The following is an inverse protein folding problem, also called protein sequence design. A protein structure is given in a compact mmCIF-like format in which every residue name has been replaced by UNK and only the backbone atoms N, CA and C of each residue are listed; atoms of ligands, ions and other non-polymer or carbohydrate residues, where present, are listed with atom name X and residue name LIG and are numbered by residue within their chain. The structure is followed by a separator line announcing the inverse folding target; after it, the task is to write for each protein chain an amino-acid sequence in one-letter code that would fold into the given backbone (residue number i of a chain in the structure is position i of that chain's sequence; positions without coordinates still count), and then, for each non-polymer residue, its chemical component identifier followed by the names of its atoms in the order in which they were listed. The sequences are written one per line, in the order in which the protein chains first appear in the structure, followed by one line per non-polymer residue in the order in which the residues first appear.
data_IF_025462877448
#
_entry.id   IF_025462877448
#
_cell.length_a   1.000
_cell.length_b   1.000
_cell.length_c   1.000
_cell.angle_alpha   90.00
_cell.angle_beta   90.00
_cell.angle_gamma   90.00
#
_symmetry.space_group_name_H-M   'P 1'
#
loop_
_entity.id
_entity.type
_entity.pdbx_description
1 polymer ?
#
# COMPACT_ATOMS: atom_id res chain seq x y z
N UNK A 1 -47.65 14.30 1.87
CA UNK A 1 -46.55 15.21 2.22
C UNK A 1 -46.43 14.94 3.24
N UNK A 2 -45.68 13.73 3.71
CA UNK A 2 -45.07 13.56 5.36
C UNK A 2 -43.88 13.62 5.09
N UNK A 3 -43.25 14.70 5.99
CA UNK A 3 -41.90 14.97 6.27
C UNK A 3 -41.20 13.84 7.39
N UNK A 4 -40.33 13.45 6.80
CA UNK A 4 -39.59 12.43 7.61
C UNK A 4 -38.64 13.32 8.49
N UNK A 5 -38.88 12.66 9.71
CA UNK A 5 -38.28 13.99 11.02
C UNK A 5 -36.85 13.19 11.28
N UNK A 6 -36.42 13.65 10.71
CA UNK A 6 -35.06 12.79 11.39
C UNK A 6 -34.42 13.63 12.46
N UNK A 7 -34.53 12.28 13.59
CA UNK A 7 -33.93 12.59 15.17
C UNK A 7 -32.64 13.09 15.42
N UNK A 8 -32.75 14.25 16.38
CA UNK A 8 -31.54 15.03 16.35
C UNK A 8 -30.41 14.65 17.00
N UNK A 9 -30.71 13.22 17.71
CA UNK A 9 -29.42 12.20 18.07
C UNK A 9 -29.15 11.01 17.36
N UNK A 10 -29.46 11.11 15.76
CA UNK A 10 -28.67 10.60 14.71
C UNK A 10 -27.55 11.80 14.25
N UNK A 11 -27.64 12.87 14.25
CA UNK A 11 -26.98 14.12 13.84
C UNK A 11 -25.97 14.16 14.55
N UNK A 12 -26.22 14.01 15.96
CA UNK A 12 -24.76 14.28 17.20
C UNK A 12 -24.11 13.04 16.80
N UNK A 13 -24.59 11.66 16.40
CA UNK A 13 -23.71 10.57 16.18
C UNK A 13 -22.65 11.08 15.51
N UNK A 14 -23.03 11.29 14.14
CA UNK A 14 -22.69 11.17 12.54
C UNK A 14 -21.41 12.38 12.83
N UNK A 15 -21.97 13.71 13.33
CA UNK A 15 -21.01 14.66 13.95
C UNK A 15 -19.86 13.95 15.33
N UNK A 16 -20.02 13.55 15.66
CA UNK A 16 -18.61 13.30 16.41
C UNK A 16 -18.16 11.80 15.92
N UNK A 17 -18.97 10.93 15.19
CA UNK A 17 -18.31 9.46 14.10
C UNK A 17 -17.38 10.59 13.16
N UNK A 18 -17.76 12.24 12.63
CA UNK A 18 -16.64 12.59 11.55
C UNK A 18 -15.35 13.51 12.58
N UNK A 19 -15.91 14.19 13.51
CA UNK A 19 -14.78 14.64 14.35
C UNK A 19 -13.94 13.85 15.03
N UNK A 20 -14.20 12.75 15.15
CA UNK A 20 -13.38 11.55 15.57
C UNK A 20 -12.24 11.34 14.73
N UNK A 21 -12.85 11.00 13.28
CA UNK A 21 -12.48 10.83 11.93
C UNK A 21 -11.47 11.90 11.64
N UNK A 22 -11.35 13.06 11.26
CA UNK A 22 -11.03 14.19 10.98
C UNK A 22 -9.38 14.78 11.82
N UNK A 23 -9.14 14.27 13.16
CA UNK A 23 -8.58 14.58 14.24
C UNK A 23 -7.50 13.77 14.90
N UNK A 24 -8.21 12.43 15.01
CA UNK A 24 -7.32 11.51 15.28
C UNK A 24 -6.43 11.10 15.06
N UNK A 25 -6.81 10.15 13.54
CA UNK A 25 -5.82 9.82 12.30
C UNK A 25 -4.87 10.86 11.74
N UNK A 26 -4.61 11.92 11.46
CA UNK A 26 -3.48 12.66 10.62
C UNK A 26 -2.41 12.59 12.48
N UNK A 27 -2.91 12.75 14.07
CA UNK A 27 -2.43 12.95 14.71
C UNK A 27 -1.26 11.02 15.29
N UNK A 28 -2.05 10.39 15.36
CA UNK A 28 -1.96 8.82 15.61
C UNK A 28 -1.08 8.63 14.03
N UNK A 29 -1.10 8.85 13.31
CA UNK A 29 0.08 8.50 12.30
C UNK A 29 1.26 9.12 12.64
N UNK A 30 1.54 10.52 12.74
CA UNK A 30 2.43 10.85 12.83
C UNK A 30 3.12 11.08 14.61
N UNK A 31 2.28 10.37 15.23
CA UNK A 31 2.79 9.33 16.63
C UNK A 31 3.53 8.30 16.05
N UNK A 32 3.23 7.30 15.37
CA UNK A 32 3.58 6.08 14.76
C UNK A 32 4.56 6.53 14.05
N UNK A 33 4.96 7.86 12.72
CA UNK A 33 6.11 7.93 12.14
C UNK A 33 7.08 7.95 13.21
N UNK A 34 6.90 9.19 14.06
CA UNK A 34 7.80 9.39 15.29
C UNK A 34 8.77 8.09 16.32
N UNK A 35 7.26 7.50 16.22
CA UNK A 35 7.81 6.12 17.25
C UNK A 35 9.04 4.60 16.12
N UNK A 36 8.48 5.38 14.99
CA UNK A 36 8.95 4.10 14.08
C UNK A 36 9.04 4.90 12.91
N UNK A 37 10.20 5.51 13.34
CA UNK A 37 10.74 6.03 11.99
C UNK A 37 11.65 5.99 10.95
N UNK A 38 11.73 4.28 10.53
CA UNK A 38 12.58 3.84 9.34
C UNK A 38 11.25 3.15 8.75
N UNK A 39 10.17 3.52 9.35
CA UNK A 39 8.79 2.79 8.43
C UNK A 39 8.13 3.85 7.79
N UNK A 40 7.79 3.92 6.78
CA UNK A 40 7.03 4.74 5.45
C UNK A 40 5.34 4.20 6.28
N UNK A 41 4.33 5.34 6.85
CA UNK A 41 3.41 5.67 6.77
C UNK A 41 2.64 6.18 5.67
N UNK A 42 2.97 7.61 5.42
CA UNK A 42 2.69 8.45 4.50
C UNK A 42 3.66 9.30 4.24
N UNK A 43 4.11 10.14 3.12
CA UNK A 43 4.99 11.04 2.96
C UNK A 43 5.09 12.85 3.36
N UNK A 44 5.79 12.81 3.17
CA UNK A 44 6.11 14.53 3.61
C UNK A 44 4.82 15.50 3.59
N UNK A 45 4.22 15.32 2.92
CA UNK A 45 3.27 16.13 2.72
C UNK A 45 3.49 17.57 1.59
N UNK A 46 4.93 17.64 1.33
CA UNK A 46 5.28 18.94 0.64
C UNK A 46 4.11 19.02 -0.76
N UNK A 47 3.93 18.49 -1.43
CA UNK A 47 3.01 17.93 -2.58
C UNK A 47 1.78 17.46 -2.24
N UNK A 48 0.98 17.72 -3.22
CA UNK A 48 -0.55 16.77 -3.43
C UNK A 48 -0.55 15.65 -4.02
N UNK A 49 0.56 14.75 -3.32
CA UNK A 49 1.37 13.41 -3.92
C UNK A 49 -0.15 12.30 -3.20
N UNK A 50 -0.26 10.97 -3.67
CA UNK A 50 -1.30 10.09 -3.32
C UNK A 50 -0.17 8.74 -3.99
N UNK A 51 -0.16 7.52 -3.03
CA UNK A 51 0.46 6.42 -3.39
C UNK A 51 -0.50 5.71 -3.70
N UNK A 52 -1.05 5.18 -4.44
CA UNK A 52 -2.07 3.76 -4.12
C UNK A 52 -1.16 2.50 -4.38
N UNK A 53 -1.91 1.93 -3.51
CA UNK A 53 -0.97 0.93 -3.47
C UNK A 53 -1.70 -0.78 -3.50
N UNK A 54 -1.23 -2.13 -4.02
CA UNK A 54 -2.25 -3.23 -4.07
C UNK A 54 -1.49 -4.48 -3.23
N UNK A 55 -1.99 -5.16 -2.55
CA UNK A 55 -1.33 -6.38 -1.58
C UNK A 55 -2.28 -7.70 -2.28
N UNK A 56 -1.91 -8.73 -2.02
CA UNK A 56 -1.95 -9.69 -2.32
C UNK A 56 -2.00 -10.54 -3.30
N UNK A 57 -1.36 -9.85 -4.72
CA UNK A 57 -1.53 -10.18 -5.94
C UNK A 57 0.04 -11.13 -5.91
N UNK A 58 0.21 -11.72 -7.47
CA UNK A 58 -0.76 -11.20 -8.63
C UNK A 58 -1.58 -12.52 -8.39
N UNK A 59 -3.01 -12.13 -8.75
CA UNK A 59 -3.72 -12.79 -9.12
C UNK A 59 -4.19 -13.51 -10.55
N UNK A 60 -4.42 -14.31 -10.98
CA UNK A 60 -5.08 -14.17 -12.81
C UNK A 60 -6.43 -13.54 -13.39
N UNK A 61 -6.83 -13.61 -12.51
CA UNK A 61 -8.59 -12.80 -13.28
C UNK A 61 -8.83 -11.41 -11.94
N UNK A 62 -8.10 -11.04 -11.21
CA UNK A 62 -8.39 -10.16 -10.64
C UNK A 62 -7.38 -8.56 -10.91
N UNK A 63 -6.07 -9.11 -11.05
CA UNK A 63 -4.81 -8.08 -11.34
C UNK A 63 -4.73 -7.58 -12.94
N UNK A 64 -5.08 -8.08 -13.86
CA UNK A 64 -5.58 -7.50 -15.16
C UNK A 64 -6.64 -6.76 -14.93
N UNK A 65 -7.55 -6.54 -14.34
CA UNK A 65 -8.59 -5.87 -14.47
C UNK A 65 -8.14 -4.63 -13.78
N UNK A 66 -7.26 -4.31 -12.40
CA UNK A 66 -7.18 -3.72 -12.02
C UNK A 66 -5.84 -2.66 -13.16
N UNK A 67 -5.08 -3.27 -14.03
CA UNK A 67 -4.37 -3.06 -14.71
C UNK A 67 -4.38 -2.22 -15.45
N UNK A 68 -6.11 -2.51 -15.96
CA UNK A 68 -6.65 -2.36 -17.44
C UNK A 68 -7.07 -0.66 -16.61
N UNK A 69 -8.03 -0.72 -15.71
CA UNK A 69 -8.74 0.89 -15.08
C UNK A 69 -7.27 1.85 -14.56
N UNK A 70 -6.08 0.96 -14.16
CA UNK A 70 -5.00 2.22 -14.13
C UNK A 70 -4.39 2.35 -15.44
N UNK A 71 -4.62 1.49 -16.88
CA UNK A 71 -4.32 2.30 -17.77
C UNK A 71 -4.73 2.94 -18.37
N UNK A 72 -6.31 3.13 -18.17
CA UNK A 72 -7.24 3.70 -18.45
C UNK A 72 -7.13 5.23 -18.21
N UNK A 73 -6.55 5.79 -17.21
CA UNK A 73 -6.45 6.54 -16.14
C UNK A 73 -4.88 7.24 -16.19
N UNK A 74 -3.95 6.43 -16.48
CA UNK A 74 -2.98 7.07 -17.38
C UNK A 74 -1.86 7.30 -15.63
N UNK A 75 -1.91 6.09 -14.83
CA UNK A 75 -1.92 6.15 -13.33
C UNK A 75 -1.05 5.22 -12.76
N UNK A 76 0.22 5.17 -12.00
CA UNK A 76 1.59 4.33 -11.91
C UNK A 76 1.30 4.35 -10.30
N UNK A 77 1.16 2.99 -9.77
CA UNK A 77 0.86 2.28 -8.30
C UNK A 77 2.26 1.47 -7.86
N UNK A 78 1.98 0.96 -7.12
CA UNK A 78 2.89 0.30 -6.16
C UNK A 78 2.15 -1.19 -5.99
N UNK A 79 2.58 -2.62 -6.30
CA UNK A 79 2.18 -3.74 -6.08
C UNK A 79 2.76 -4.49 -5.46
N UNK A 80 2.45 -4.92 -4.29
CA UNK A 80 3.07 -5.97 -3.06
C UNK A 80 2.83 -7.07 -3.18
N UNK A 81 3.50 -7.69 -3.89
CA UNK A 81 3.56 -9.39 -4.30
C UNK A 81 3.91 -10.82 -2.89
N UNK A 82 2.54 -11.51 -3.23
CA UNK A 82 3.28 -12.55 -2.61
C UNK A 82 4.35 -12.89 -3.17
N UNK A 83 4.96 -13.59 -2.80
CA UNK A 83 6.18 -14.94 -3.84
C UNK A 83 5.51 -15.95 -4.28
N UNK A 84 4.83 -16.54 -3.51
CA UNK A 84 4.31 -18.12 -4.24
C UNK A 84 3.60 -17.41 -5.58
N UNK A 85 2.94 -16.39 -5.35
CA UNK A 85 1.89 -16.04 -6.23
C UNK A 85 2.69 -15.25 -7.62
N UNK A 86 3.68 -14.24 -7.39
CA UNK A 86 4.74 -14.48 -7.97
C UNK A 86 5.48 -15.66 -8.86
N UNK A 87 5.64 -16.55 -8.48
CA UNK A 87 6.58 -17.57 -9.18
C UNK A 87 5.07 -18.76 -10.07
N UNK A 88 3.76 -18.54 -9.54
CA UNK A 88 2.67 -19.05 -9.96
C UNK A 88 2.18 -18.39 -10.83
N UNK A 89 2.23 -16.89 -11.23
CA UNK A 89 2.06 -16.11 -12.45
C UNK A 89 2.68 -15.50 -12.91
N UNK A 90 4.04 -15.54 -13.70
CA UNK A 90 5.04 -14.98 -13.86
C UNK A 90 4.82 -13.98 -14.87
N UNK A 91 4.19 -14.37 -15.57
CA UNK A 91 3.52 -13.33 -16.72
C UNK A 91 3.07 -11.81 -16.22
N UNK A 92 2.17 -12.17 -14.97
CA UNK A 92 1.56 -11.42 -14.80
C UNK A 92 2.22 -10.06 -13.91
N UNK A 93 3.59 -10.96 -13.36
CA UNK A 93 4.39 -10.03 -12.47
C UNK A 93 5.19 -9.13 -14.13
N UNK A 94 5.32 -9.95 -15.00
CA UNK A 94 6.07 -8.97 -15.94
C UNK A 94 5.15 -7.93 -16.25
N UNK A 95 4.08 -8.16 -16.99
CA UNK A 95 3.14 -7.34 -17.20
C UNK A 95 2.58 -6.32 -16.34
N UNK A 96 2.83 -5.93 -14.97
CA UNK A 96 2.93 -5.24 -14.20
C UNK A 96 4.24 -4.30 -14.33
N UNK A 97 5.30 -4.83 -14.15
CA UNK A 97 6.65 -4.25 -14.38
C UNK A 97 6.35 -3.26 -15.99
N UNK A 98 6.23 -4.26 -16.85
CA UNK A 98 5.75 -3.48 -18.30
C UNK A 98 5.23 -2.37 -18.58
N UNK A 99 3.83 -2.15 -17.32
CA UNK A 99 3.09 -1.28 -17.40
C UNK A 99 2.94 0.31 -16.80
N UNK A 100 4.18 -0.23 -16.22
CA UNK A 100 5.88 0.75 -15.28
C UNK A 100 5.39 1.31 -13.95
N UNK A 101 4.16 0.19 -13.32
CA UNK A 101 4.02 0.26 -12.21
C UNK A 101 5.47 -0.66 -11.38
N UNK A 102 5.93 0.28 -10.05
CA UNK A 102 6.62 -0.93 -8.85
C UNK A 102 6.04 -1.97 -8.50
N UNK A 103 7.17 -2.30 -8.61
CA UNK A 103 7.52 -4.22 -7.36
C UNK A 103 7.71 -4.05 -5.83
N UNK A 104 6.80 -4.37 -5.68
CA UNK A 104 7.49 -4.47 -4.17
C UNK A 104 6.94 -5.65 -3.42
N UNK A 105 7.79 -6.39 -2.13
CA UNK A 105 7.16 -7.18 -1.52
C UNK A 105 6.10 -7.38 -0.27
N UNK A 106 5.65 -8.36 -0.83
CA UNK A 106 4.10 -8.34 0.73
C UNK A 106 4.79 -9.82 1.66
N UNK A 107 5.12 -10.84 1.08
CA UNK A 107 5.88 -12.10 1.84
C UNK A 107 6.26 -13.25 0.98
N UNK A 108 7.13 -14.25 1.16
CA UNK A 108 6.41 -15.68 0.44
C UNK A 108 5.39 -16.04 0.80
N UNK A 109 4.70 -16.34 1.85
CA UNK A 109 3.90 -16.57 1.96
C UNK A 109 2.88 -15.54 2.77
N UNK A 110 1.33 -15.69 2.56
CA UNK A 110 0.58 -14.62 3.95
C UNK A 110 0.75 -15.07 5.73
N UNK A 111 1.79 -14.83 5.72
CA UNK A 111 1.99 -14.77 7.25
C UNK A 111 2.02 -13.86 7.91
N UNK A 112 1.86 -13.69 9.36
CA UNK A 112 2.45 -12.44 10.10
C UNK A 112 3.91 -12.27 10.09
N UNK A 113 4.77 -11.53 9.90
CA UNK A 113 5.96 -11.33 9.79
C UNK A 113 6.56 -11.64 11.57
N UNK A 114 5.57 -11.03 12.55
CA UNK A 114 6.33 -11.49 14.32
C UNK A 114 5.74 -13.25 14.37
N UNK A 115 5.39 -13.42 13.30
CA UNK A 115 4.67 -15.13 14.13
C UNK A 115 5.66 -16.10 13.53
N UNK A 116 7.15 -15.31 12.44
CA UNK A 116 7.43 -16.59 11.60
C UNK A 116 8.58 -16.40 12.30
N UNK A 117 9.52 -17.40 12.33
CA UNK A 117 11.37 -17.69 12.61
C UNK A 117 12.09 -16.49 11.86
N UNK A 118 13.04 -16.03 12.38
CA UNK A 118 13.23 -14.30 11.19
C UNK A 118 14.23 -15.20 10.15
N UNK A 119 14.82 -16.28 10.32
CA UNK A 119 15.47 -17.38 9.36
C UNK A 119 14.51 -17.26 8.13
N UNK A 120 13.33 -17.89 8.55
CA UNK A 120 12.65 -18.42 7.25
C UNK A 120 12.15 -16.97 6.72
N UNK A 121 11.49 -15.97 7.77
CA UNK A 121 11.25 -14.84 6.91
C UNK A 121 12.05 -14.03 6.44
N UNK A 122 13.41 -14.53 6.60
CA UNK A 122 14.08 -13.69 5.80
C UNK A 122 14.49 -14.09 4.39
N UNK A 123 14.75 -15.69 4.72
CA UNK A 123 14.91 -16.32 3.62
C UNK A 123 13.43 -16.43 2.42
N UNK A 124 12.08 -15.98 3.09
CA UNK A 124 10.81 -15.89 2.22
C UNK A 124 10.96 -14.76 1.52
N UNK A 125 11.72 -13.63 2.00
CA UNK A 125 11.58 -12.13 1.34
C UNK A 125 12.56 -12.18 0.41
N UNK A 126 13.69 -12.50 0.73
CA UNK A 126 15.25 -13.09 -0.09
C UNK A 126 14.42 -13.53 -1.39
N UNK A 127 13.78 -14.67 -0.90
CA UNK A 127 13.19 -15.36 -2.31
C UNK A 127 12.53 -14.54 -3.32
N UNK A 128 11.31 -14.32 -2.93
CA UNK A 128 10.46 -13.30 -3.33
C UNK A 128 10.83 -12.07 -3.78
N UNK A 129 12.19 -11.81 -3.54
CA UNK A 129 12.77 -10.49 -4.28
C UNK A 129 13.97 -11.12 -5.39
N UNK A 130 14.32 -11.82 -5.44
CA UNK A 130 14.99 -13.00 -5.96
C UNK A 130 14.24 -13.62 -7.51
N UNK A 131 12.74 -14.00 -7.07
CA UNK A 131 12.18 -14.70 -7.97
C UNK A 131 11.36 -13.08 -9.03
N UNK A 132 11.22 -12.35 -8.31
CA UNK A 132 10.90 -10.87 -9.24
C UNK A 132 11.59 -9.91 -10.07
N UNK A 133 12.93 -10.11 -9.64
CA UNK A 133 13.95 -9.66 -9.92
C UNK A 133 14.52 -10.48 -11.33
N UNK A 134 14.55 -11.81 -11.58
CA UNK A 134 14.27 -13.22 -12.20
C UNK A 134 13.96 -12.45 -13.65
N UNK A 135 12.50 -12.03 -12.71
CA UNK A 135 11.15 -12.48 -13.96
C UNK A 135 11.39 -11.27 -14.65
N UNK A 136 11.68 -10.10 -14.36
CA UNK A 136 11.61 -8.60 -14.70
C UNK A 136 13.05 -8.27 -15.66
N UNK A 137 14.08 -9.21 -15.05
CA UNK A 137 15.47 -8.37 -15.55
C UNK A 137 15.54 -7.43 -14.50
N UNK A 138 15.47 -7.42 -13.41
CA UNK A 138 15.74 -6.40 -12.45
C UNK A 138 17.10 -6.62 -11.67
N UNK A 139 17.93 -5.39 -11.08
CA UNK A 139 18.68 -5.61 -10.23
C UNK A 139 17.47 -6.07 -8.63
N UNK A 140 18.16 -7.26 -7.66
CA UNK A 140 17.43 -7.16 -7.05
C UNK A 140 17.55 -6.13 -5.64
N UNK A 141 18.16 -5.61 -5.84
CA UNK A 141 18.37 -4.30 -4.90
C UNK A 141 17.36 -3.34 -5.36
N UNK A 142 16.91 -3.66 -6.32
CA UNK A 142 15.90 -2.27 -6.36
C UNK A 142 14.59 -2.95 -5.79
N UNK A 143 14.09 -4.20 -5.60
CA UNK A 143 12.90 -4.55 -5.02
C UNK A 143 13.27 -4.26 -3.51
N UNK A 144 13.25 -3.22 -2.82
CA UNK A 144 13.88 -3.15 -1.44
C UNK A 144 12.11 -2.74 -0.36
N UNK A 145 11.18 -2.41 -1.03
CA UNK A 145 10.20 -2.11 -0.23
C UNK A 145 9.41 -3.41 0.47
N UNK A 146 8.85 -3.87 1.29
CA UNK A 146 7.97 -4.64 2.10
C UNK A 146 7.26 -4.08 2.64
N UNK A 147 6.07 -5.11 2.96
CA UNK A 147 4.59 -4.50 3.87
C UNK A 147 4.10 -6.01 4.16
N UNK A 148 4.06 -5.88 5.65
CA UNK A 148 3.92 -6.86 6.21
C UNK A 148 2.53 -7.30 6.09
N UNK A 149 2.17 -8.83 5.72
CA UNK A 149 0.72 -9.08 6.03
C UNK A 149 0.00 -8.50 7.27
N UNK A 150 -1.23 -8.12 6.92
CA UNK A 150 -2.17 -7.50 8.10
C UNK A 150 -1.42 -5.95 8.52
N UNK A 151 -0.23 -5.87 8.18
CA UNK A 151 0.05 -4.61 8.59
C UNK A 151 1.15 -4.84 9.89
N UNK A 152 1.09 -5.96 10.46
CA UNK A 152 1.35 -6.69 11.70
C UNK A 152 3.15 -6.65 11.79
N UNK A 153 3.63 -6.02 12.48
CA UNK A 153 5.36 -5.41 12.69
C UNK A 153 5.59 -5.29 14.21
N UNK A 154 6.50 -5.52 14.43
CA UNK A 154 7.24 -5.03 16.00
C UNK A 154 8.57 -4.52 16.01
N UNK A 155 9.57 -3.51 17.05
CA UNK A 155 10.66 -3.14 16.77
C UNK A 155 11.27 -4.16 16.41
N UNK A 156 11.31 -5.29 16.74
CA UNK A 156 12.14 -6.26 16.46
C UNK A 156 11.99 -6.60 14.84
N UNK A 157 11.01 -6.55 14.34
CA UNK A 157 10.58 -6.90 13.18
C UNK A 157 11.46 -5.75 12.21
N UNK A 158 11.15 -4.50 12.53
CA UNK A 158 11.49 -3.24 12.21
C UNK A 158 12.89 -3.49 11.88
N UNK A 159 13.57 -3.55 13.07
CA UNK A 159 15.35 -3.55 13.24
C UNK A 159 15.68 -5.00 11.91
N UNK A 160 15.02 -5.60 12.47
CA UNK A 160 15.45 -6.67 11.13
C UNK A 160 15.37 -6.77 9.81
N UNK A 161 14.45 -5.82 9.57
CA UNK A 161 14.36 -5.62 7.87
C UNK A 161 15.13 -4.73 7.44
N UNK A 162 15.52 -4.02 8.17
CA UNK A 162 16.27 -2.38 7.92
C UNK A 162 17.77 -2.97 8.03
N UNK A 163 18.14 -4.27 8.74
CA UNK A 163 19.30 -4.88 9.00
C UNK A 163 19.49 -5.68 7.55
N UNK A 164 18.69 -6.00 7.11
CA UNK A 164 18.13 -6.76 5.78
C UNK A 164 18.32 -6.01 4.34
N UNK A 165 18.52 -4.32 4.72
CA UNK A 165 18.78 -4.05 3.63
C UNK A 165 16.52 -3.57 3.02
N UNK A 166 15.84 -3.80 4.18
CA UNK A 166 14.36 -3.45 3.38
C UNK A 166 13.57 -2.43 4.27
N UNK A 167 13.06 -1.61 3.55
CA UNK A 167 12.31 -0.82 3.56
C UNK A 167 10.55 -1.33 4.10
N UNK A 168 10.27 -1.03 5.27
CA UNK A 168 9.03 -0.92 5.91
C UNK A 168 7.97 -0.26 5.15
N UNK A 169 6.71 -0.66 4.57
CA UNK A 169 6.18 0.60 4.05
C UNK A 169 4.55 -0.28 4.76
N UNK A 170 3.50 1.21 5.01
CA UNK A 170 2.49 0.89 6.18
C UNK A 170 1.57 1.62 5.43
N UNK A 171 0.68 2.23 5.85
CA UNK A 171 -0.29 3.00 5.08
C UNK A 171 -1.00 3.92 5.66
N UNK A 172 -1.55 4.66 5.68
CA UNK A 172 -2.18 5.68 6.35
C UNK A 172 -4.18 5.48 5.82
N UNK A 173 -4.40 4.93 4.77
CA UNK A 173 -5.91 4.52 4.57
C UNK A 173 -5.58 2.98 3.78
N UNK A 174 -6.98 2.29 4.95
CA UNK A 174 -6.89 1.07 4.39
C UNK A 174 -8.17 0.58 4.55
N UNK A 175 -9.20 1.16 3.10
CA UNK A 175 -10.28 0.98 3.30
C UNK A 175 -10.64 -0.94 3.05
N UNK A 176 -11.88 -0.91 3.73
CA UNK A 176 -11.83 -2.53 4.24
C UNK A 176 -13.15 -2.79 2.88
N UNK A 177 -12.17 -2.88 1.61
CA UNK A 177 -12.78 -2.51 0.37
C UNK A 177 -13.77 -4.44 0.14
N UNK A 178 -13.06 -5.18 0.77
CA UNK A 178 -13.42 -6.52 0.61
C UNK A 178 -14.89 -7.02 1.31
N UNK A 179 -15.26 -6.22 2.73
CA UNK A 179 -16.40 -5.87 2.81
C UNK A 179 -17.43 -5.35 3.05
N UNK A 180 -16.75 -3.99 3.27
CA UNK A 180 -17.80 -3.13 2.63
C UNK A 180 -18.13 -2.49 1.37
N UNK A 181 -19.58 -2.31 0.95
CA UNK A 181 -20.45 -1.52 -0.07
C UNK A 181 -19.06 -0.28 -1.13
N UNK A 182 -18.83 -1.03 -2.14
CA UNK A 182 -18.60 0.02 -2.93
C UNK A 182 -18.34 1.54 -2.87
N UNK A 183 -19.84 2.16 -2.91
CA UNK A 183 -20.15 3.65 -2.56
C UNK A 183 -19.44 3.51 -1.02
N UNK A 184 -19.58 2.99 0.05
CA UNK A 184 -18.49 3.75 1.28
C UNK A 184 -17.37 3.37 1.46
N UNK A 185 -16.44 2.33 0.51
CA UNK A 185 -15.03 2.84 0.41
C UNK A 185 -14.40 3.54 -0.39
N UNK A 186 -15.54 4.00 -1.52
CA UNK A 186 -15.34 5.13 -2.43
C UNK A 186 -15.21 6.80 -1.34
N UNK A 187 -16.29 6.51 -0.62
CA UNK A 187 -16.36 8.02 0.30
C UNK A 187 -15.16 7.75 1.32
N UNK A 188 -14.70 6.58 2.14
CA UNK A 188 -13.74 6.44 2.73
C UNK A 188 -12.48 6.91 2.35
N UNK A 189 -12.09 6.41 0.83
CA UNK A 189 -11.11 6.71 0.37
C UNK A 189 -11.11 8.55 0.08
N UNK A 190 -12.05 9.07 -0.24
CA UNK A 190 -11.44 10.56 -0.79
C UNK A 190 -11.81 11.26 0.44
N UNK A 191 -12.41 10.90 1.74
CA UNK A 191 -12.72 11.50 3.67
C UNK A 191 -11.34 11.66 3.76
N UNK A 192 -10.40 10.36 3.69
CA UNK A 192 -9.13 10.11 3.84
C UNK A 192 -8.06 10.81 3.14
N UNK A 193 -8.03 11.11 1.97
CA UNK A 193 -7.07 11.30 0.88
C UNK A 193 -6.55 12.71 1.67
N UNK A 194 -5.33 12.87 1.49
CA UNK A 194 -4.56 14.25 2.20
C UNK A 194 -3.00 14.25 1.69
N UNK A 195 -2.40 15.24 1.26
CA UNK A 195 -0.92 14.92 0.43
C UNK A 195 -0.07 14.34 1.48
N UNK A 196 0.53 12.97 0.47
CA UNK A 196 1.26 12.35 0.79
C UNK A 196 0.84 11.09 1.14
N UNK A 197 -0.63 10.54 1.40
CA UNK A 197 -1.10 9.74 1.26
C UNK A 197 -1.08 8.35 0.84
N UNK A 198 -0.92 7.22 1.40
CA UNK A 198 -0.45 5.88 0.97
C UNK A 198 -1.98 5.31 1.65
N UNK A 199 -2.88 5.05 0.15
CA UNK A 199 -3.97 3.98 0.05
C UNK A 199 -3.90 2.72 -0.09
N UNK A 200 -4.10 1.40 0.62
CA UNK A 200 -4.08 0.15 0.51
C UNK A 200 -5.63 -0.49 -0.34
N UNK A 201 -5.17 -0.72 -1.51
CA UNK A 201 -6.35 -1.62 -2.17
C UNK A 201 -5.92 -3.14 -2.18
N UNK A 202 -6.29 -4.22 -2.53
CA UNK A 202 -6.02 -5.61 -2.85
C UNK A 202 -6.02 -6.10 -4.42
N UNK A 203 -5.35 -6.54 -4.76
CA UNK A 203 -5.99 -7.49 -6.39
C UNK A 203 -5.94 -9.19 -5.94
N UNK A 204 -5.77 -9.55 -5.16
CA UNK A 204 -5.33 -10.78 -4.88
C UNK A 204 -6.72 -11.25 -4.36
N UNK A 205 -7.24 -12.66 -4.26
CA UNK A 205 -8.13 -13.15 -3.78
C UNK A 205 -9.85 -13.03 -3.73
N UNK A 206 -9.74 -12.42 -4.90
CA UNK A 206 -11.08 -12.24 -5.64
C UNK A 206 -11.31 -10.80 -5.32
N UNK A 207 -10.59 -10.35 -4.63
CA UNK A 207 -11.12 -8.45 -4.97
C UNK A 207 -10.25 -7.40 -5.55
N UNK A 208 -10.15 -7.84 -6.44
CA UNK A 208 -9.12 -6.80 -7.58
C UNK A 208 -10.99 -6.63 -8.76
N UNK A 209 -11.78 -7.12 -9.11
CA UNK A 209 -13.07 -6.67 -9.55
C UNK A 209 -13.41 -5.44 -8.70
N UNK A 210 -13.60 -5.71 -7.78
CA UNK A 210 -14.43 -4.53 -6.20
C UNK A 210 -13.18 -3.35 -6.21
N UNK A 211 -11.86 -3.66 -6.67
CA UNK A 211 -11.11 -2.31 -6.42
C UNK A 211 -11.13 -1.88 -7.97
N UNK A 212 -10.76 -2.43 -9.36
CA UNK A 212 -11.19 -1.94 -10.38
C UNK A 212 -12.68 -0.90 -10.53
N UNK A 213 -13.87 -1.34 -10.13
CA UNK A 213 -15.05 -0.34 -9.48
C UNK A 213 -14.57 0.38 -8.95
N UNK A 214 -13.68 0.45 -7.86
CA UNK A 214 -13.60 1.57 -6.75
C UNK A 214 -12.76 3.03 -7.75
N UNK A 215 -11.88 2.22 -8.38
CA UNK A 215 -10.86 2.99 -8.97
C UNK A 215 -11.67 3.94 -10.17
N UNK A 216 -12.28 3.28 -11.15
CA UNK A 216 -12.42 4.26 -11.78
C UNK A 216 -13.62 4.99 -11.41
N UNK A 217 -14.17 5.24 -9.82
CA UNK A 217 -14.53 6.36 -9.87
C UNK A 217 -13.96 7.07 -8.65
N UNK A 218 -12.46 6.72 -8.38
CA UNK A 218 -12.03 7.74 -7.39
C UNK A 218 -10.92 8.35 -7.71
N UNK A 219 -10.43 7.69 -9.23
CA UNK A 219 -8.84 8.12 -10.04
C UNK A 219 -9.67 9.44 -10.57
N UNK A 220 -10.18 9.89 -10.92
CA UNK A 220 -11.03 10.93 -11.83
C UNK A 220 -11.34 11.77 -10.82
N UNK A 221 -12.18 11.85 -9.40
CA UNK A 221 -12.44 12.38 -8.56
C UNK A 221 -10.93 13.22 -8.09
N UNK A 222 -9.95 12.38 -7.72
CA UNK A 222 -8.50 12.94 -7.36
C UNK A 222 -7.82 13.28 -7.65
N UNK A 223 -8.00 12.94 -9.06
CA UNK A 223 -7.24 14.00 -10.18
C UNK A 223 -8.01 15.47 -10.10
N UNK A 224 -9.22 15.94 -10.09
CA UNK A 224 -10.19 16.49 -10.10
C UNK A 224 -9.56 17.49 -8.69
N UNK A 225 -9.29 16.87 -7.93
CA UNK A 225 -9.01 17.62 -6.91
C UNK A 225 -7.29 18.12 -6.57
N UNK A 226 -6.70 18.10 -7.55
CA UNK A 226 -5.28 18.13 -8.18
C UNK A 226 -4.39 17.57 -7.48
N UNK A 227 -4.82 15.93 -7.16
CA UNK A 227 -3.79 14.65 -6.88
C UNK A 227 -3.00 14.15 -7.75
N UNK A 228 -1.87 14.00 -7.59
CA UNK A 228 -0.61 13.48 -8.20
C UNK A 228 -0.56 12.08 -7.87
N UNK A 229 -0.69 10.72 -8.55
CA UNK A 229 -0.36 9.77 -8.24
C UNK A 229 0.82 9.03 -8.56
N UNK A 230 1.72 8.72 -7.35
CA UNK A 230 3.13 8.34 -7.02
C UNK A 230 3.62 6.67 -7.12
N UNK A 231 4.71 6.16 -7.45
CA UNK A 231 4.81 4.96 -6.61
C UNK A 231 5.81 5.37 -5.20
N UNK A 232 5.46 3.98 -4.81
CA UNK A 232 5.73 4.43 -3.40
C UNK A 232 7.61 4.54 -3.25
N UNK A 233 8.46 4.80 -4.26
CA UNK A 233 10.16 4.33 -4.73
C UNK A 233 9.96 5.93 -5.05
N UNK A 234 8.78 6.57 -5.73
CA UNK A 234 8.87 8.12 -5.81
C UNK A 234 8.48 8.90 -4.39
N UNK A 235 8.15 8.77 -3.43
CA UNK A 235 7.59 9.08 -2.45
C UNK A 235 8.66 9.70 -1.77
N UNK A 236 8.45 11.27 -1.53
CA UNK A 236 9.64 12.03 -0.37
C UNK A 236 8.81 11.51 0.91
N UNK A 237 9.37 11.10 2.07
CA UNK A 237 9.11 10.78 3.29
C UNK A 237 10.29 10.86 4.10
N UNK A 238 10.31 11.07 5.50
CA UNK A 238 11.18 11.04 6.06
C UNK A 238 11.78 10.26 6.29
N UNK A 239 13.10 10.17 6.19
CA UNK A 239 14.36 9.17 5.80
C UNK A 239 14.84 7.97 5.45
N UNK A 240 13.82 8.21 4.30
CA UNK A 240 14.44 6.63 2.82
C UNK A 240 15.65 7.06 2.90
N UNK A 241 16.60 7.72 3.05
CA UNK A 241 17.92 7.70 2.52
C UNK A 241 18.54 6.68 3.38
N UNK A 242 19.05 5.53 2.55
CA UNK A 242 19.35 4.50 3.30
C UNK A 242 21.24 5.16 3.12
N UNK A 243 22.28 5.33 3.89
CA UNK A 243 23.34 5.50 4.23
C UNK A 243 23.92 4.42 3.69
N UNK A 244 24.69 4.38 2.19
CA UNK A 244 25.44 3.00 2.07
C UNK A 244 26.57 2.84 3.22
N UNK A 245 26.82 2.30 3.93
CA UNK A 245 27.48 1.79 4.91
C UNK A 245 28.86 1.80 3.63
N UNK A 246 30.18 2.64 3.49
CA UNK A 246 31.10 2.68 3.61
C UNK A 246 31.89 1.25 4.12
N UNK A 247 32.06 0.41 3.42
CA UNK A 247 33.06 -0.70 3.15
C UNK A 247 35.03 -0.15 3.66
N UNK A 248 34.92 -0.10 4.70
CA UNK A 248 36.39 0.54 4.52
C UNK A 248 36.96 -1.12 4.85
N UNK A 249 37.07 -2.19 4.47
CA UNK A 249 37.74 -2.82 4.86
C UNK A 249 39.13 -2.48 5.17
N UNK A 250 39.41 -2.34 6.24
CA UNK A 250 41.23 -2.30 6.48
C UNK A 250 41.48 -3.48 6.71
#
# INVERSE_FOLDING_TARGET
MSEIHVSKRDRSKQFAVRIGRLTIKPFLYTWLQKQHPHALYYGDGSRREIALTFDDGPHPRDTPRVLEVLAKHNVYTTFFLIGQNAERYPHLVREIHQNGHQLALHCYRHLPFPLENPSILRKGLDRTRRVIADICGLSPAAICHVRPPYGFFTARTLSMLNEWGYRLVIWNSIPLHWVQPVHWTIKQILDDAFPGSVVVLHDGKGHGTKAAQILDVILPKLKALHFDFIKIEDMKGNHLRATPRSSTLS
#
